data_IF_639527538365
#
_entry.id   IF_639527538365
#
_cell.length_a   1.000
_cell.length_b   1.000
_cell.length_c   1.000
_cell.angle_alpha   90.00
_cell.angle_beta   90.00
_cell.angle_gamma   90.00
#
_symmetry.space_group_name_H-M   'P 1'
#
loop_
_entity.id
_entity.type
_entity.pdbx_description
1 polymer ?
#
# COMPACT_ATOMS: atom_id res chain seq x y z
N UNK A 1 -10.65 -12.37 5.63
CA UNK A 1 -10.24 -12.16 6.87
C UNK A 1 -9.24 -12.90 7.66
N UNK A 2 -7.74 -12.90 7.71
CA UNK A 2 -7.09 -13.87 8.52
C UNK A 2 -7.32 -13.68 9.46
N UNK A 3 -7.73 -15.19 9.97
CA UNK A 3 -7.95 -15.53 11.35
C UNK A 3 -6.55 -15.61 12.27
N UNK A 4 -5.99 -14.50 12.00
CA UNK A 4 -4.74 -14.58 12.56
C UNK A 4 -4.18 -13.80 14.01
N UNK A 5 -4.17 -14.65 15.33
CA UNK A 5 -3.66 -13.90 16.48
C UNK A 5 -3.49 -12.50 16.65
N UNK A 6 -3.61 -11.74 17.28
CA UNK A 6 -2.98 -10.32 17.41
C UNK A 6 -1.49 -10.83 18.30
N UNK A 7 -0.32 -10.17 17.43
CA UNK A 7 0.69 -10.46 18.24
C UNK A 7 0.79 -9.28 19.14
N UNK A 8 2.00 -9.43 20.16
CA UNK A 8 2.31 -8.88 21.19
C UNK A 8 2.00 -7.34 20.75
N UNK A 9 1.92 -6.09 21.52
CA UNK A 9 1.74 -4.68 20.87
C UNK A 9 2.94 -4.22 21.31
N UNK A 10 3.85 -4.78 22.17
CA UNK A 10 5.34 -4.41 22.45
C UNK A 10 6.59 -5.59 22.26
N UNK A 11 7.62 -5.29 21.89
CA UNK A 11 8.61 -6.33 21.95
C UNK A 11 8.74 -7.17 23.76
N UNK A 12 8.80 -8.32 23.18
CA UNK A 12 8.97 -9.07 24.63
C UNK A 12 10.43 -8.13 25.76
N UNK A 13 10.07 -8.01 26.82
CA UNK A 13 10.95 -7.17 27.68
C UNK A 13 11.25 -5.78 27.47
N UNK A 14 10.40 -5.57 26.92
CA UNK A 14 10.81 -3.64 26.69
C UNK A 14 8.95 -2.98 26.42
N UNK A 15 9.02 -1.30 26.63
CA UNK A 15 7.96 -0.94 26.69
C UNK A 15 7.96 -0.20 25.02
N UNK A 16 8.69 -0.96 24.30
CA UNK A 16 9.33 -0.28 22.63
C UNK A 16 7.46 -1.04 21.67
N UNK A 17 7.30 -0.44 21.26
CA UNK A 17 6.30 -0.91 20.38
C UNK A 17 6.57 -2.23 19.18
N UNK A 18 6.14 -2.63 19.09
CA UNK A 18 6.22 -3.86 18.33
C UNK A 18 5.38 -3.71 16.69
N UNK A 19 6.54 -3.64 15.35
CA UNK A 19 6.43 -3.96 14.22
C UNK A 19 5.11 -4.87 13.96
N UNK A 20 5.74 -6.15 13.85
CA UNK A 20 4.87 -7.06 13.63
C UNK A 20 3.28 -6.97 14.23
N UNK A 21 3.03 -6.08 15.24
CA UNK A 21 1.34 -5.70 15.80
C UNK A 21 0.93 -4.74 14.89
N UNK A 22 1.92 -3.69 14.58
CA UNK A 22 1.51 -2.73 13.41
C UNK A 22 1.16 -3.08 12.48
N UNK A 23 1.67 -4.04 11.74
CA UNK A 23 1.65 -4.80 10.51
C UNK A 23 0.28 -5.80 10.41
N UNK A 24 -0.01 -5.73 11.49
CA UNK A 24 -1.12 -6.98 11.99
C UNK A 24 -2.49 -5.63 12.25
N UNK A 25 -2.26 -4.95 12.96
CA UNK A 25 -3.51 -3.77 13.01
C UNK A 25 -3.64 -3.31 11.22
N UNK A 26 -2.91 -2.85 10.58
CA UNK A 26 -2.80 -2.69 9.38
C UNK A 26 -3.71 -3.67 8.34
N UNK A 27 -3.93 -4.94 8.96
CA UNK A 27 -4.47 -6.16 8.18
C UNK A 27 -3.77 -6.56 6.98
N UNK A 28 -2.39 -6.40 7.08
CA UNK A 28 -1.46 -7.11 5.85
C UNK A 28 -1.01 -8.42 6.51
N UNK A 29 -0.33 -9.30 5.13
CA UNK A 29 -0.05 -9.94 5.71
C UNK A 29 0.53 -10.53 6.30
N UNK A 30 1.17 -11.35 7.38
CA UNK A 30 2.32 -11.58 8.16
C UNK A 30 3.48 -12.00 6.99
N UNK A 31 4.17 -10.66 7.81
CA UNK A 31 5.84 -10.91 7.20
C UNK A 31 5.76 -10.02 6.17
N UNK A 32 4.76 -9.42 5.77
CA UNK A 32 4.90 -7.96 4.51
C UNK A 32 5.84 -7.45 4.68
N UNK A 33 5.99 -6.54 5.52
CA UNK A 33 6.98 -6.00 5.80
C UNK A 33 8.20 -6.44 7.31
N UNK A 34 7.61 -7.27 7.71
CA UNK A 34 8.19 -7.63 8.91
C UNK A 34 9.35 -8.65 8.72
N UNK A 35 9.35 -9.12 7.57
CA UNK A 35 10.16 -10.46 7.13
C UNK A 35 11.23 -9.90 6.45
N UNK A 36 11.02 -8.72 6.32
CA UNK A 36 12.60 -8.04 5.54
C UNK A 36 13.65 -7.95 6.45
N UNK A 37 15.13 -8.80 5.86
CA UNK A 37 15.92 -9.37 7.04
C UNK A 37 16.65 -8.07 6.85
N UNK A 38 16.59 -6.84 5.69
CA UNK A 38 17.89 -6.05 5.27
C UNK A 38 17.07 -4.73 6.40
N UNK A 39 15.77 -4.81 6.78
CA UNK A 39 15.41 -3.79 7.34
C UNK A 39 15.25 -3.90 8.78
N UNK A 40 15.98 -2.71 9.35
CA UNK A 40 15.57 -2.16 10.91
C UNK A 40 14.23 -2.39 11.47
N UNK A 41 13.93 -2.33 12.77
CA UNK A 41 12.72 -2.16 13.19
C UNK A 41 12.20 -0.83 13.32
N UNK A 42 13.52 -0.04 12.83
CA UNK A 42 12.98 1.66 13.00
C UNK A 42 12.60 1.93 11.39
N UNK A 43 13.55 1.42 10.50
CA UNK A 43 12.99 1.50 9.03
C UNK A 43 11.34 0.52 8.46
N UNK A 44 11.20 -0.47 9.41
CA UNK A 44 9.86 -1.21 9.29
C UNK A 44 9.10 -0.14 9.55
N UNK A 45 8.84 0.17 10.68
CA UNK A 45 8.24 0.87 11.19
C UNK A 45 7.68 2.61 10.76
N UNK A 46 8.95 3.25 10.26
CA UNK A 46 8.86 4.51 9.52
C UNK A 46 8.22 4.07 7.86
N UNK A 47 8.36 3.05 7.30
CA UNK A 47 7.53 2.41 6.60
C UNK A 47 6.18 1.70 6.09
N UNK A 48 5.73 1.10 8.11
CA UNK A 48 4.47 0.52 8.50
C UNK A 48 3.49 2.32 8.46
N UNK A 49 4.21 2.90 9.02
CA UNK A 49 3.34 4.49 9.56
C UNK A 49 3.19 5.37 8.53
N UNK A 50 4.20 4.91 7.03
CA UNK A 50 3.82 5.98 5.78
C UNK A 50 2.97 5.15 4.96
N UNK A 51 2.72 3.62 5.13
CA UNK A 51 1.70 3.16 4.22
C UNK A 51 0.59 3.25 4.24
N UNK A 52 -0.66 2.54 3.63
CA UNK A 52 -1.93 3.43 3.37
C UNK A 52 -2.29 1.41 4.24
N UNK A 53 -3.84 1.49 5.15
CA UNK A 53 -4.45 0.43 5.72
C UNK A 53 -5.46 0.28 4.21
N UNK A 54 -4.91 -0.95 3.86
CA UNK A 54 -5.44 -1.76 2.96
C UNK A 54 -7.21 -1.46 2.46
N UNK A 55 -7.63 -2.03 3.65
CA UNK A 55 -9.11 -1.86 3.86
C UNK A 55 -9.46 -0.05 3.75
N UNK A 56 -9.19 0.79 4.10
CA UNK A 56 -9.64 1.89 4.03
C UNK A 56 -9.25 2.27 2.99
N UNK A 57 -8.16 1.70 2.19
CA UNK A 57 -7.88 2.55 0.91
C UNK A 57 -9.40 2.09 -0.22
N UNK A 58 -9.49 0.45 0.10
CA UNK A 58 -10.53 -0.03 -0.62
C UNK A 58 -11.62 0.49 -0.53
N UNK A 59 -12.37 1.06 0.69
CA UNK A 59 -13.55 1.83 1.26
C UNK A 59 -13.17 2.88 0.10
N UNK A 60 -12.36 3.65 0.14
CA UNK A 60 -12.45 4.88 -0.25
C UNK A 60 -12.26 4.61 -1.54
N UNK A 61 -11.91 3.93 -2.19
CA UNK A 61 -12.01 3.19 -3.85
C UNK A 61 -13.36 3.20 -4.05
N UNK A 62 -14.36 2.78 -3.36
CA UNK A 62 -15.01 2.27 -3.69
C UNK A 62 -16.20 3.30 -3.84
N UNK A 63 -15.97 4.41 -2.11
CA UNK A 63 -16.79 5.71 -2.27
C UNK A 63 -16.69 6.45 -3.37
N UNK A 64 -15.69 7.01 -3.58
CA UNK A 64 -14.71 7.72 -5.05
C UNK A 64 -15.24 7.28 -6.63
N UNK A 65 -15.06 6.27 -6.47
CA UNK A 65 -14.85 5.33 -8.19
C UNK A 65 -16.13 3.95 -8.29
N UNK A 66 -17.48 4.46 -7.94
CA UNK A 66 -18.39 3.37 -7.98
C UNK A 66 -18.83 2.52 -8.67
N UNK A 67 -18.32 2.75 -9.88
CA UNK A 67 -18.63 2.26 -11.42
C UNK A 67 -17.06 1.67 -12.03
N UNK A 68 -16.06 1.81 -11.21
CA UNK A 68 -14.33 0.49 -11.03
C UNK A 68 -13.89 2.17 -11.31
N UNK A 69 -12.81 1.54 -11.40
CA UNK A 69 -11.23 2.69 -12.01
C UNK A 69 -11.13 2.67 -13.91
N UNK A 70 -11.53 4.14 -14.04
CA UNK A 70 -11.19 4.12 -15.30
C UNK A 70 -10.41 3.79 -15.81
N UNK A 71 -10.44 2.99 -17.14
CA UNK A 71 -9.16 2.51 -18.02
C UNK A 71 -8.58 3.66 -18.68
N UNK A 72 -7.51 4.00 -18.03
CA UNK A 72 -6.51 4.78 -18.81
C UNK A 72 -6.30 4.16 -20.07
N UNK A 73 -6.81 4.86 -21.89
CA UNK A 73 -6.27 4.78 -22.30
C UNK A 73 -5.20 5.51 -22.61
N UNK A 74 -3.85 5.05 -23.05
CA UNK A 74 -2.68 5.78 -23.31
C UNK A 74 -3.09 6.54 -24.45
N UNK A 75 -2.72 7.90 -24.16
CA UNK A 75 -3.09 8.65 -24.74
C UNK A 75 -1.88 8.22 -26.19
N UNK A 76 -1.75 7.83 -26.86
CA UNK A 76 -0.84 7.75 -28.01
C UNK A 76 -1.50 7.99 -29.45
N UNK A 77 -2.06 8.82 -30.00
CA UNK A 77 -2.11 9.16 -31.69
C UNK A 77 -2.94 11.01 -31.12
N UNK A 78 -1.96 11.80 -31.16
CA UNK A 78 -1.89 13.09 -31.86
C UNK A 78 -0.86 13.79 -31.85
N UNK A 79 0.11 13.19 -32.65
CA UNK A 79 1.40 13.72 -33.20
C UNK A 79 2.12 12.71 -34.87
N UNK A 80 0.97 12.76 -35.86
CA UNK A 80 1.05 12.19 -36.80
C UNK A 80 0.41 13.04 -37.68
N UNK A 81 0.01 14.20 -37.81
CA UNK A 81 -1.47 14.86 -39.10
C UNK A 81 -0.78 16.33 -39.00
N UNK A 82 0.44 16.82 -39.11
CA UNK A 82 0.62 17.61 -40.01
C UNK A 82 1.91 17.74 -40.47
N UNK A 83 1.83 17.01 -41.81
CA UNK A 83 2.74 16.71 -42.45
C UNK A 83 2.16 16.28 -44.43
N UNK A 84 1.34 17.55 -44.65
CA UNK A 84 1.02 17.27 -45.86
C UNK A 84 -0.28 18.44 -46.41
N UNK A 85 0.41 19.14 -46.93
CA UNK A 85 -0.23 20.44 -48.00
C UNK A 85 0.59 21.51 -47.32
N UNK A 86 1.11 22.62 -48.28
CA UNK A 86 0.82 22.23 -49.67
C UNK A 86 1.60 23.48 -49.95
N UNK A 87 2.14 23.58 -51.79
CA UNK A 87 3.16 24.38 -52.49
C UNK A 87 3.56 25.70 -52.12
#
# INVERSE_FOLDING_TARGET
MSQRAAPSPTQPGTRRLSAEFVEWMMGLPAGWVTATEALSRAAQLHLLGNSVVPRQAAHAINLLLPDGIPSHTPTGQRHADRSGGGR
#
